data_IF_042223169362
#
_entry.id   IF_042223169362
#
_cell.length_a   1.000
_cell.length_b   1.000
_cell.length_c   1.000
_cell.angle_alpha   90.00
_cell.angle_beta   90.00
_cell.angle_gamma   90.00
#
_symmetry.space_group_name_H-M   'P 1'
#
loop_
_entity.id
_entity.type
_entity.pdbx_description
1 polymer ?
#
# COMPACT_ATOMS: atom_id res chain seq x y z
N UNK A 1 -19.11 35.57 -17.16
CA UNK A 1 -20.33 34.90 -15.68
C UNK A 1 -20.64 33.27 -16.07
N UNK A 2 -19.71 32.82 -15.44
CA UNK A 2 -20.27 31.35 -15.74
C UNK A 2 -20.75 30.95 -14.48
N UNK A 3 -22.03 30.47 -14.20
CA UNK A 3 -22.73 30.20 -12.77
C UNK A 3 -22.46 28.63 -12.48
N UNK A 4 -21.38 28.67 -11.45
CA UNK A 4 -21.36 27.52 -10.38
C UNK A 4 -22.34 27.34 -9.64
N UNK A 5 -23.17 25.69 -10.25
CA UNK A 5 -24.39 25.52 -9.00
C UNK A 5 -23.88 25.66 -7.68
N UNK A 6 -24.25 27.03 -6.92
CA UNK A 6 -24.18 26.66 -5.51
C UNK A 6 -25.23 25.16 -4.96
N UNK A 7 -24.51 24.16 -4.30
CA UNK A 7 -25.13 22.85 -4.11
C UNK A 7 -26.08 23.24 -2.43
N UNK A 8 -27.14 23.27 -2.84
CA UNK A 8 -28.46 23.65 -1.30
C UNK A 8 -28.49 22.50 -0.14
N UNK A 9 -28.22 22.58 0.69
CA UNK A 9 -28.23 22.34 1.89
C UNK A 9 -28.81 21.08 2.43
N UNK A 10 -28.10 19.61 1.78
CA UNK A 10 -27.70 18.35 2.24
C UNK A 10 -27.13 18.57 3.72
N UNK A 11 -27.42 17.53 4.67
CA UNK A 11 -26.97 16.95 6.11
C UNK A 11 -24.97 17.31 5.87
N UNK A 12 -24.35 18.25 6.23
CA UNK A 12 -23.38 17.78 6.00
C UNK A 12 -22.74 16.83 6.42
N UNK A 13 -21.46 16.09 5.56
CA UNK A 13 -21.22 14.66 5.95
C UNK A 13 -20.03 14.49 6.51
N UNK A 14 -19.52 13.82 7.29
CA UNK A 14 -18.38 14.36 7.74
C UNK A 14 -17.05 14.32 6.78
N UNK A 15 -17.40 13.58 5.32
CA UNK A 15 -16.38 13.77 3.88
C UNK A 15 -16.47 14.70 3.10
N UNK A 16 -17.59 15.95 3.80
CA UNK A 16 -17.27 17.50 2.36
C UNK A 16 -15.57 17.61 2.44
N UNK A 17 -15.47 17.91 1.38
CA UNK A 17 -14.37 18.37 1.33
C UNK A 17 -12.92 17.81 1.74
N UNK A 18 -13.41 16.24 2.25
CA UNK A 18 -12.25 15.43 2.58
C UNK A 18 -11.47 14.76 1.06
N UNK A 19 -12.27 13.93 0.73
CA UNK A 19 -11.91 13.01 -0.42
C UNK A 19 -12.78 12.60 -1.64
N UNK A 20 -14.36 12.96 -0.71
CA UNK A 20 -15.12 11.83 -1.75
C UNK A 20 -16.56 13.16 -1.64
N UNK A 21 -16.92 13.25 -2.48
CA UNK A 21 -18.30 13.98 -2.23
C UNK A 21 -19.47 12.97 -1.65
N UNK A 22 -19.19 11.92 -1.73
CA UNK A 22 -20.07 11.44 -1.19
C UNK A 22 -19.54 10.13 -0.44
N UNK A 23 -20.41 10.16 1.10
CA UNK A 23 -20.34 9.31 2.05
C UNK A 23 -20.95 8.16 1.75
N UNK A 24 -21.35 6.91 2.54
CA UNK A 24 -22.02 5.26 2.51
C UNK A 24 -23.69 5.47 2.50
N UNK A 25 -24.48 4.77 1.39
CA UNK A 25 -25.57 4.68 1.58
C UNK A 25 -26.24 3.93 2.47
N UNK A 26 -27.37 4.10 2.78
CA UNK A 26 -28.39 2.85 4.07
C UNK A 26 -28.19 1.51 2.96
N UNK A 27 -27.47 0.44 4.21
CA UNK A 27 -27.18 -1.09 3.77
C UNK A 27 -25.99 -0.79 2.95
N UNK A 28 -25.05 -0.24 2.41
CA UNK A 28 -24.01 -0.23 1.99
C UNK A 28 -22.72 -0.75 3.10
N UNK A 29 -21.77 -1.48 2.75
CA UNK A 29 -20.90 -2.27 3.69
C UNK A 29 -20.28 -1.00 4.60
N UNK A 30 -20.32 -1.67 5.53
CA UNK A 30 -19.47 -0.87 7.57
C UNK A 30 -18.23 -0.43 6.93
N UNK A 31 -17.30 -0.99 6.50
CA UNK A 31 -15.60 -0.74 6.58
C UNK A 31 -15.07 -1.12 7.40
N UNK A 32 -16.17 -1.68 8.15
CA UNK A 32 -15.31 -2.35 9.73
C UNK A 32 -16.04 -3.24 10.72
N UNK A 33 -15.50 -4.19 11.08
CA UNK A 33 -16.20 -5.34 11.38
C UNK A 33 -16.40 -5.26 13.39
N UNK A 34 -17.71 -5.53 13.77
CA UNK A 34 -18.07 -5.25 15.00
C UNK A 34 -16.84 -5.75 16.21
N UNK A 35 -16.37 -6.89 16.03
CA UNK A 35 -16.11 -7.55 17.16
C UNK A 35 -14.83 -8.66 16.54
N UNK A 36 -13.57 -8.03 15.75
CA UNK A 36 -12.67 -8.26 15.09
C UNK A 36 -11.73 -9.80 15.92
N UNK A 37 -11.52 -10.15 15.69
CA UNK A 37 -10.45 -11.24 16.81
C UNK A 37 -9.33 -10.55 17.31
N UNK A 38 -8.68 -9.84 16.48
CA UNK A 38 -7.34 -9.02 17.05
C UNK A 38 -7.64 -7.69 15.77
N UNK A 39 -6.63 -6.95 16.62
CA UNK A 39 -6.23 -5.61 15.69
C UNK A 39 -4.91 -5.25 15.61
N UNK A 40 -4.58 -5.70 14.15
CA UNK A 40 -3.08 -5.41 13.95
C UNK A 40 -2.58 -3.68 14.30
N UNK A 41 -1.50 -3.58 14.13
CA UNK A 41 -1.07 -2.67 14.58
C UNK A 41 -0.33 -1.97 13.30
N UNK A 42 0.38 -2.33 12.66
CA UNK A 42 0.67 -1.92 11.25
C UNK A 42 1.68 -2.94 10.59
N UNK A 43 1.86 -2.77 9.18
CA UNK A 43 2.48 -3.61 8.53
C UNK A 43 4.09 -3.96 8.90
N UNK A 44 4.24 -5.43 9.42
CA UNK A 44 5.61 -5.13 10.40
C UNK A 44 6.67 -5.82 9.24
N UNK A 45 6.42 -6.33 8.17
CA UNK A 45 7.60 -6.38 6.81
C UNK A 45 6.31 -6.93 5.92
N UNK A 46 7.02 -7.27 4.19
CA UNK A 46 7.11 -7.91 3.65
C UNK A 46 7.75 -9.09 3.04
N UNK A 47 7.32 -10.14 2.72
CA UNK A 47 8.35 -11.69 2.12
C UNK A 47 7.90 -11.70 0.83
N UNK A 48 9.76 -11.70 0.27
CA UNK A 48 9.62 -12.20 -1.45
C UNK A 48 10.42 -13.65 -1.57
N UNK A 49 10.22 -13.57 -2.68
CA UNK A 49 11.56 -14.53 -3.15
C UNK A 49 11.90 -14.03 -4.30
N UNK A 50 13.98 -13.75 -4.49
CA UNK A 50 14.31 -13.67 -5.68
C UNK A 50 15.05 -14.67 -6.06
N UNK A 51 15.85 -15.32 -7.20
CA UNK A 51 16.67 -15.72 -8.13
C UNK A 51 18.11 -14.99 -7.78
N UNK A 52 18.18 -14.02 -7.87
CA UNK A 52 19.41 -13.61 -7.48
C UNK A 52 19.84 -12.31 -6.34
N UNK A 53 19.95 -12.52 -4.57
CA UNK A 53 19.93 -11.32 -3.71
C UNK A 53 21.17 -10.40 -4.03
N UNK A 54 22.18 -10.92 -4.81
CA UNK A 54 23.25 -9.74 -4.93
C UNK A 54 22.43 -8.32 -5.64
N UNK A 55 21.87 -9.11 -6.94
CA UNK A 55 21.26 -8.07 -7.50
C UNK A 55 19.85 -7.49 -7.12
N UNK A 56 19.30 -8.01 -6.12
CA UNK A 56 18.50 -7.54 -5.32
C UNK A 56 18.40 -6.54 -4.59
N UNK A 57 19.75 -6.77 -3.75
CA UNK A 57 20.70 -5.76 -2.49
C UNK A 57 21.14 -4.64 -3.67
N UNK A 58 21.76 -4.55 -4.79
CA UNK A 58 22.25 -3.38 -5.40
C UNK A 58 20.80 -2.68 -5.23
N UNK A 59 20.07 -3.51 -6.19
CA UNK A 59 18.48 -2.50 -6.37
C UNK A 59 18.02 -1.56 -5.16
N UNK A 60 17.94 -2.19 -4.04
CA UNK A 60 17.50 -2.41 -2.49
C UNK A 60 18.74 -0.90 -2.30
N UNK A 61 19.59 -1.03 -2.01
CA UNK A 61 20.39 0.22 -1.62
C UNK A 61 20.31 1.52 -2.82
N UNK A 62 20.10 1.22 -4.26
CA UNK A 62 19.76 2.41 -4.97
C UNK A 62 18.24 2.95 -4.63
N UNK A 63 17.12 2.86 -4.77
CA UNK A 63 16.18 2.38 -3.90
C UNK A 63 16.28 3.22 -2.37
N UNK A 64 17.09 3.08 -1.55
CA UNK A 64 17.23 3.39 -0.30
C UNK A 64 17.27 2.88 0.81
N UNK A 65 16.82 1.89 0.65
CA UNK A 65 16.71 0.67 1.90
C UNK A 65 18.36 0.64 2.37
N UNK A 66 18.18 0.40 3.30
CA UNK A 66 19.53 -0.28 4.59
C UNK A 66 18.93 -1.50 4.86
N UNK A 67 20.57 -2.20 5.14
CA UNK A 67 20.66 -3.68 5.14
C UNK A 67 20.20 -4.43 7.03
N UNK A 68 19.19 -4.69 7.21
CA UNK A 68 19.16 -5.35 8.72
C UNK A 68 19.95 -6.21 8.56
N UNK A 69 20.15 -7.27 7.93
CA UNK A 69 20.74 -8.46 7.97
C UNK A 69 20.71 -9.44 6.78
N UNK A 70 22.09 -9.78 6.14
CA UNK A 70 22.20 -10.63 4.91
C UNK A 70 23.19 -12.15 5.01
N UNK A 71 22.19 -13.26 5.17
CA UNK A 71 22.92 -14.26 4.64
C UNK A 71 23.07 -14.71 3.27
N UNK A 72 23.54 -16.18 2.82
CA UNK A 72 23.33 -16.25 1.38
C UNK A 72 21.87 -16.77 1.12
N UNK A 73 21.02 -17.01 2.23
CA UNK A 73 19.32 -17.42 1.47
C UNK A 73 18.45 -16.40 1.92
N UNK A 74 18.87 -15.01 2.50
CA UNK A 74 18.08 -14.30 2.91
C UNK A 74 18.82 -12.83 3.02
N UNK A 75 17.63 -11.73 2.71
CA UNK A 75 18.30 -10.00 2.70
C UNK A 75 17.24 -9.66 3.47
N UNK A 76 17.33 -9.03 4.80
CA UNK A 76 16.21 -8.67 5.35
C UNK A 76 16.85 -6.90 4.95
N UNK A 77 15.70 -5.72 4.21
CA UNK A 77 15.60 -4.35 4.27
C UNK A 77 15.31 -3.98 5.53
N UNK A 78 14.96 -2.71 5.35
CA UNK A 78 15.00 -1.61 6.56
C UNK A 78 15.01 -0.36 6.12
N UNK A 79 14.41 0.56 7.06
CA UNK A 79 13.98 1.31 6.60
C UNK A 79 15.07 2.35 7.84
N UNK A 80 15.07 3.87 7.85
CA UNK A 80 15.89 4.86 9.15
C UNK A 80 15.18 4.68 10.16
N UNK A 81 13.86 4.64 10.28
CA UNK A 81 13.31 4.44 11.57
C UNK A 81 13.41 3.45 12.48
N UNK A 82 13.29 3.84 13.83
CA UNK A 82 13.45 2.18 14.74
C UNK A 82 12.19 1.65 14.71
N UNK A 83 12.22 0.49 14.80
CA UNK A 83 11.06 -0.67 14.64
C UNK A 83 11.36 -1.88 14.03
N UNK A 84 10.62 -2.44 13.03
CA UNK A 84 10.67 -3.74 12.20
C UNK A 84 11.04 -3.29 11.25
N UNK A 85 12.37 -4.74 10.58
CA UNK A 85 12.53 -4.57 8.94
C UNK A 85 11.48 -4.33 8.12
N UNK A 86 11.55 -4.19 7.21
CA UNK A 86 10.83 -3.63 5.90
C UNK A 86 10.15 -4.61 4.47
N UNK A 87 11.33 -5.45 4.43
CA UNK A 87 10.93 -6.35 3.56
C UNK A 87 12.16 -7.65 4.11
N UNK A 88 12.01 -8.60 3.59
CA UNK A 88 12.48 -9.98 3.28
C UNK A 88 12.85 -10.70 2.31
N UNK A 89 13.81 -10.44 1.68
CA UNK A 89 14.19 -11.46 0.50
C UNK A 89 14.96 -12.56 0.52
N UNK A 90 14.23 -13.86 0.35
CA UNK A 90 14.71 -14.90 0.52
C UNK A 90 15.32 -15.47 -1.27
N UNK A 91 16.34 -16.44 -1.11
CA UNK A 91 16.59 -17.08 -2.33
C UNK A 91 15.96 -18.09 -3.00
N UNK A 92 15.02 -17.67 -3.75
CA UNK A 92 14.25 -18.92 -4.57
C UNK A 92 14.64 -18.92 -5.69
N UNK A 93 13.76 -19.35 -7.11
CA UNK A 93 13.92 -20.19 -8.04
C UNK A 93 13.23 -19.45 -9.50
N UNK A 94 12.14 -18.06 -8.78
CA UNK A 94 11.67 -17.05 -9.12
C UNK A 94 11.71 -16.30 -8.32
N UNK A 95 11.62 -14.71 -9.19
CA UNK A 95 10.53 -13.68 -8.29
C UNK A 95 9.67 -13.88 -8.05
N UNK A 96 8.91 -13.44 -6.42
CA UNK A 96 7.62 -14.12 -6.29
C UNK A 96 7.13 -13.12 -4.91
N UNK A 97 6.21 -12.37 -5.17
CA UNK A 97 5.34 -12.60 -3.34
C UNK A 97 5.00 -13.36 -2.51
N UNK A 98 5.20 -13.50 -1.18
CA UNK A 98 5.12 -14.71 -0.28
C UNK A 98 4.23 -14.06 0.45
N UNK A 99 4.02 -13.02 0.90
CA UNK A 99 3.05 -12.62 1.65
C UNK A 99 3.26 -11.42 2.52
N UNK A 100 2.00 -10.84 3.08
CA UNK A 100 2.74 -9.33 3.91
C UNK A 100 3.08 -10.20 5.14
N UNK A 101 3.09 -9.62 6.22
CA UNK A 101 3.41 -9.88 7.60
C UNK A 101 2.83 -8.14 8.50
N UNK A 102 1.59 -8.94 9.18
CA UNK A 102 0.98 -7.88 10.19
C UNK A 102 1.60 -7.70 11.50
N UNK A 103 2.16 -6.90 12.01
CA UNK A 103 2.39 -7.00 13.73
C UNK A 103 1.22 -6.39 14.75
N UNK A 104 1.19 -7.35 15.37
CA UNK A 104 0.39 -7.63 15.99
C UNK A 104 0.51 -6.50 17.28
N UNK A 105 -0.69 -5.97 18.04
CA UNK A 105 -0.51 -4.73 18.89
C UNK A 105 0.00 -5.81 20.54
N UNK A 106 -0.34 -6.62 20.85
CA UNK A 106 0.08 -7.61 21.69
C UNK A 106 0.89 -9.00 21.51
N UNK A 107 2.04 -9.39 22.55
CA UNK A 107 1.49 -11.06 22.35
C UNK A 107 0.74 -11.54 22.10
N UNK A 108 -0.11 -11.51 23.48
CA UNK A 108 -1.26 -12.26 23.50
C UNK A 108 -2.43 -12.13 22.57
N UNK A 109 -2.51 -11.31 21.29
CA UNK A 109 -3.09 -11.19 20.27
C UNK A 109 -2.35 -12.40 19.00
N UNK A 110 -1.19 -12.41 19.09
CA UNK A 110 -0.93 -13.42 18.42
C UNK A 110 -1.67 -15.09 18.73
N UNK A 111 -1.42 -15.49 19.84
CA UNK A 111 -2.17 -16.58 20.82
C UNK A 111 -3.37 -16.58 20.70
N UNK A 112 -3.91 -15.12 20.56
CA UNK A 112 -5.45 -15.27 20.24
C UNK A 112 -5.93 -15.64 19.05
N UNK A 113 -5.13 -15.13 17.95
CA UNK A 113 -5.55 -14.86 16.49
C UNK A 113 -5.25 -16.76 16.26
N UNK A 114 -4.20 -17.58 16.42
CA UNK A 114 -3.51 -18.36 16.90
C UNK A 114 -4.89 -20.10 17.09
N UNK A 115 -5.35 -19.13 18.39
CA UNK A 115 -6.23 -19.96 18.62
C UNK A 115 -7.64 -19.79 18.22
N UNK A 116 -8.05 -18.84 17.33
CA UNK A 116 -8.98 -18.61 16.55
C UNK A 116 -9.44 -19.44 15.59
N UNK A 117 -7.86 -19.84 14.63
CA UNK A 117 -7.70 -19.99 13.59
C UNK A 117 -7.20 -21.61 13.65
N UNK A 118 -7.48 -22.50 14.80
CA UNK A 118 -6.35 -23.80 14.72
C UNK A 118 -4.87 -23.96 14.68
N UNK A 119 -4.50 -22.95 14.90
CA UNK A 119 -2.89 -22.69 14.37
C UNK A 119 -2.10 -23.00 15.46
N UNK A 120 -0.71 -23.14 15.21
CA UNK A 120 -0.18 -23.07 16.39
C UNK A 120 1.39 -21.62 15.96
N UNK A 121 1.29 -21.24 17.03
CA UNK A 121 2.21 -20.20 17.25
C UNK A 121 4.29 -20.49 17.20
N UNK A 122 4.78 -20.03 16.68
CA UNK A 122 5.64 -20.31 16.32
C UNK A 122 6.88 -18.99 16.47
N UNK A 123 8.24 -19.07 17.35
CA UNK A 123 9.43 -18.19 17.16
C UNK A 123 9.85 -18.27 15.52
N UNK A 124 9.72 -16.92 15.65
CA UNK A 124 10.60 -16.54 14.07
C UNK A 124 11.86 -15.75 14.33
N UNK A 125 12.63 -16.52 13.19
CA UNK A 125 14.20 -15.97 13.09
C UNK A 125 14.06 -14.48 12.11
N UNK A 126 13.75 -13.54 12.66
CA UNK A 126 14.09 -11.83 12.26
C UNK A 126 14.81 -11.62 12.81
N UNK A 127 15.55 -10.29 12.60
CA UNK A 127 16.21 -9.22 13.28
C UNK A 127 15.57 -8.48 14.61
N UNK A 128 15.85 -9.07 15.86
CA UNK A 128 15.30 -8.37 16.87
C UNK A 128 14.17 -9.46 17.40
N UNK A 129 13.85 -10.54 16.36
CA UNK A 129 13.23 -11.77 17.23
C UNK A 129 11.25 -11.39 17.11
N UNK A 130 10.87 -12.97 17.41
CA UNK A 130 9.31 -12.84 17.75
C UNK A 130 8.82 -14.34 17.67
N UNK A 131 7.20 -13.82 17.80
CA UNK A 131 6.25 -14.60 17.82
C UNK A 131 5.16 -14.53 16.39
N UNK A 132 4.87 -15.82 15.74
CA UNK A 132 3.92 -15.10 14.74
C UNK A 132 3.04 -16.42 14.54
N UNK A 133 2.26 -16.23 13.84
CA UNK A 133 0.83 -17.08 13.71
C UNK A 133 1.08 -17.04 11.98
N UNK A 134 1.12 -17.89 10.69
CA UNK A 134 0.99 -18.32 9.49
C UNK A 134 -0.70 -18.49 9.56
N UNK A 135 -1.36 -17.36 8.39
CA UNK A 135 -2.37 -17.87 7.76
C UNK A 135 -2.64 -17.60 6.21
N UNK A 136 -3.87 -17.96 5.61
CA UNK A 136 -4.32 -17.51 4.65
C UNK A 136 -5.11 -17.15 4.46
N UNK A 137 -5.34 -15.74 3.60
CA UNK A 137 -6.16 -15.08 3.58
C UNK A 137 -7.92 -15.84 2.57
N UNK A 138 -8.47 -15.49 2.00
CA UNK A 138 -9.56 -15.75 1.26
C UNK A 138 -9.01 -16.14 -0.20
N UNK A 139 -8.33 -15.29 -0.77
CA UNK A 139 -7.80 -15.39 -1.97
C UNK A 139 -6.21 -16.63 -2.12
N UNK A 140 -6.43 -17.07 -0.84
CA UNK A 140 -4.88 -18.30 -0.76
C UNK A 140 -3.60 -17.84 -0.24
N UNK A 141 -3.31 -16.20 -0.72
CA UNK A 141 -2.30 -15.35 -0.40
C UNK A 141 -1.93 -16.01 0.98
N UNK A 142 -0.47 -16.60 1.37
CA UNK A 142 -0.07 -16.42 2.95
C UNK A 142 -0.03 -14.86 3.36
N UNK A 143 -0.08 -15.13 4.68
CA UNK A 143 -0.48 -13.90 6.02
C UNK A 143 0.23 -14.18 6.74
N UNK A 144 1.45 -13.33 7.86
CA UNK A 144 1.47 -13.62 8.94
C UNK A 144 1.18 -12.80 9.91
N UNK A 145 0.92 -13.08 11.39
CA UNK A 145 1.07 -12.20 12.50
C UNK A 145 1.48 -12.01 13.26
N UNK A 146 2.57 -11.11 13.19
CA UNK A 146 3.91 -11.34 14.51
C UNK A 146 3.78 -10.25 15.64
N UNK A 147 4.05 -10.91 16.69
CA UNK A 147 4.67 -10.00 17.60
C UNK A 147 6.13 -9.92 17.68
N UNK A 148 7.04 -8.55 17.34
CA UNK A 148 7.98 -8.74 17.51
C UNK A 148 8.65 -8.57 19.12
N UNK A 149 10.06 -9.19 19.39
CA UNK A 149 10.52 -8.71 20.36
C UNK A 149 11.16 -7.60 20.69
N UNK A 150 12.17 -7.25 19.69
CA UNK A 150 13.10 -5.96 20.19
C UNK A 150 13.15 -5.18 18.89
N UNK A 151 12.58 -3.79 18.96
CA UNK A 151 12.88 -3.21 17.78
C UNK A 151 14.02 -3.01 17.37
N UNK A 152 14.42 -2.80 15.82
CA UNK A 152 16.06 -1.98 15.66
C UNK A 152 15.96 -1.00 15.94
N UNK A 153 17.48 -0.36 16.34
CA UNK A 153 17.27 0.81 16.42
C UNK A 153 17.91 2.29 15.19
N UNK A 154 17.10 2.92 15.71
CA UNK A 154 17.11 4.33 14.39
C UNK A 154 18.46 4.42 13.58
N UNK A 155 17.88 4.79 12.62
CA UNK A 155 19.55 4.89 11.75
C UNK A 155 19.51 6.56 11.20
N UNK A 156 20.49 7.16 10.90
CA UNK A 156 20.50 8.52 10.35
C UNK A 156 19.53 8.42 9.34
N UNK A 157 18.88 9.82 9.31
CA UNK A 157 18.09 9.95 8.38
C UNK A 157 18.51 11.05 7.26
N UNK A 158 17.43 11.29 6.39
CA UNK A 158 17.67 12.56 5.41
C UNK A 158 17.11 13.56 6.05
N UNK A 159 17.80 14.50 5.99
CA UNK A 159 16.54 15.87 6.64
C UNK A 159 16.07 16.43 5.88
N UNK A 160 15.27 16.99 5.65
CA UNK A 160 14.17 17.99 4.72
C UNK A 160 15.04 18.98 4.97
N UNK A 161 14.71 19.94 3.33
CA UNK A 161 15.29 21.05 3.16
C UNK A 161 14.43 22.24 3.44
N UNK A 162 15.01 23.26 4.18
CA UNK A 162 14.65 24.43 4.54
C UNK A 162 13.64 24.91 3.25
N UNK A 163 12.51 25.22 3.39
CA UNK A 163 11.11 26.01 2.20
C UNK A 163 11.37 27.33 2.26
N UNK A 164 11.63 28.16 1.33
CA UNK A 164 11.21 29.23 1.73
C UNK A 164 10.22 29.46 0.81
N UNK A 165 8.64 29.91 1.51
CA UNK A 165 7.17 29.56 1.08
C UNK A 165 6.62 30.63 0.61
N UNK A 166 6.07 30.99 -0.44
CA UNK A 166 5.24 31.96 -0.43
C UNK A 166 5.88 33.72 0.36
N UNK A 167 5.20 33.96 1.41
CA UNK A 167 6.01 34.99 1.98
C UNK A 167 6.94 35.05 2.92
N UNK A 168 6.82 33.41 3.18
CA UNK A 168 8.10 33.13 4.44
C UNK A 168 9.19 32.58 3.80
N UNK A 169 10.21 33.35 3.68
CA UNK A 169 12.10 33.34 3.18
C UNK A 169 12.79 33.06 4.68
N UNK A 170 13.12 32.18 4.84
CA UNK A 170 13.88 31.47 5.88
C UNK A 170 15.19 31.27 5.14
N UNK A 171 15.65 31.79 3.95
CA UNK A 171 16.79 31.29 3.53
C UNK A 171 17.12 32.45 3.02
N UNK A 172 18.20 33.32 3.95
CA UNK A 172 19.24 34.86 3.08
C UNK A 172 20.47 34.40 2.35
N UNK A 173 20.69 34.53 1.31
CA UNK A 173 22.35 33.96 1.03
C UNK A 173 22.52 33.10 1.29
N UNK A 174 21.76 32.03 1.21
CA UNK A 174 21.78 30.71 1.27
C UNK A 174 21.20 29.70 -0.27
N UNK A 175 21.89 29.09 -0.69
CA UNK A 175 21.39 28.27 -1.71
C UNK A 175 20.81 26.78 -1.21
N UNK A 176 19.73 26.28 -2.29
CA UNK A 176 19.45 24.57 -1.76
C UNK A 176 19.83 24.15 -3.67
N UNK A 177 20.42 23.06 -3.12
CA UNK A 177 20.71 21.91 -4.59
C UNK A 177 20.93 20.60 -4.10
N UNK A 178 19.23 19.55 -3.91
CA UNK A 178 19.33 18.96 -3.43
C UNK A 178 20.28 17.15 -3.61
N UNK A 179 21.30 16.34 -3.24
CA UNK A 179 21.99 15.40 -3.90
C UNK A 179 21.07 14.89 -4.63
N UNK A 180 21.67 14.26 -5.83
CA UNK A 180 21.19 12.97 -6.40
C UNK A 180 21.74 11.55 -6.17
N UNK A 181 21.01 10.74 -4.60
CA UNK A 181 21.49 10.04 -4.11
C UNK A 181 19.86 9.69 -3.86
N UNK A 182 20.38 8.11 -3.09
CA UNK A 182 18.92 7.21 -2.68
C UNK A 182 18.04 7.92 -1.80
N UNK A 183 16.97 8.15 -1.90
CA UNK A 183 15.70 8.19 -1.22
C UNK A 183 16.00 7.22 -0.19
N UNK A 184 16.31 8.33 1.42
CA UNK A 184 16.14 7.13 2.31
C UNK A 184 15.02 6.78 2.28
N UNK A 185 14.98 5.67 2.99
CA UNK A 185 13.59 4.87 3.23
C UNK A 185 13.74 5.50 4.97
N UNK A 186 12.45 5.98 5.11
CA UNK A 186 12.31 6.05 6.59
C UNK A 186 11.52 4.75 7.28
N UNK A 187 10.46 4.41 6.82
CA UNK A 187 9.87 2.80 6.49
C UNK A 187 8.81 2.33 5.69
N UNK A 188 8.17 0.94 6.26
CA UNK A 188 6.67 0.58 4.86
C UNK A 188 5.82 1.34 5.06
N UNK A 189 5.42 1.73 3.96
CA UNK A 189 4.02 2.10 4.57
C UNK A 189 2.81 1.81 4.19
N UNK A 190 2.94 0.84 3.14
CA UNK A 190 1.55 0.26 2.68
C UNK A 190 2.10 -1.44 1.42
N UNK A 191 1.25 -2.01 1.57
CA UNK A 191 0.64 -2.89 0.56
C UNK A 191 -0.23 -3.01 -0.41
N UNK A 192 -0.54 -2.98 -1.95
CA UNK A 192 -1.66 -3.24 -2.64
C UNK A 192 -1.56 -4.52 -3.43
N UNK A 193 -2.99 -5.17 -2.96
CA UNK A 193 -2.88 -6.42 -3.54
C UNK A 193 -3.96 -6.83 -4.32
N UNK A 194 -4.16 -7.38 -5.28
CA UNK A 194 -5.42 -7.69 -6.50
C UNK A 194 -5.70 -9.28 -5.71
N UNK A 195 -7.09 -9.08 -6.04
CA UNK A 195 -8.07 -10.41 -5.71
C UNK A 195 -9.05 -10.77 -6.64
N UNK A 196 -9.49 -11.98 -6.87
CA UNK A 196 -10.96 -12.32 -7.66
C UNK A 196 -12.20 -12.18 -6.57
N UNK A 197 -11.85 -12.19 -5.30
CA UNK A 197 -12.68 -12.42 -4.30
C UNK A 197 -12.73 -11.33 -3.42
N UNK A 198 -12.73 -9.80 -4.02
CA UNK A 198 -12.76 -9.03 -3.45
C UNK A 198 -13.50 -8.56 -2.06
N UNK A 199 -14.31 -8.92 -1.82
CA UNK A 199 -15.54 -8.63 -0.47
C UNK A 199 -15.30 -9.58 0.20
N UNK A 200 -15.27 -10.45 -0.15
CA UNK A 200 -14.91 -11.89 1.07
C UNK A 200 -13.63 -11.95 1.42
N UNK A 201 -12.58 -11.13 1.03
CA UNK A 201 -10.98 -11.15 1.16
C UNK A 201 -11.15 -9.68 1.97
N UNK A 202 -11.72 -8.51 1.65
CA UNK A 202 -11.78 -7.77 2.46
C UNK A 202 -12.38 -7.80 3.74
N UNK A 203 -14.07 -8.83 4.10
CA UNK A 203 -14.33 -8.94 5.37
C UNK A 203 -13.00 -9.94 5.81
N UNK A 204 -12.39 -10.75 5.57
CA UNK A 204 -11.56 -11.21 6.73
C UNK A 204 -10.25 -10.37 6.90
N UNK A 205 -10.19 -9.67 6.52
CA UNK A 205 -9.33 -8.60 6.97
C UNK A 205 -9.68 -7.82 8.28
N UNK A 206 -11.01 -7.23 7.59
CA UNK A 206 -11.65 -6.38 8.88
C UNK A 206 -11.56 -7.66 9.51
N UNK A 207 -12.49 -8.54 9.93
CA UNK A 207 -13.14 -9.87 11.52
C UNK A 207 -11.63 -10.39 11.63
N UNK A 208 -10.78 -10.50 10.74
CA UNK A 208 -9.67 -11.36 11.35
C UNK A 208 -8.75 -10.01 12.13
N UNK A 209 -8.16 -9.76 11.73
CA UNK A 209 -7.03 -8.18 12.09
C UNK A 209 -7.75 -6.92 12.51
N UNK A 210 -9.04 -7.08 12.43
CA UNK A 210 -9.24 -5.67 12.63
C UNK A 210 -9.05 -4.34 11.93
N UNK A 211 -8.79 -4.18 10.69
CA UNK A 211 -8.49 -3.10 10.11
C UNK A 211 -9.55 -2.56 9.75
N UNK A 212 -9.45 -0.99 9.32
CA UNK A 212 -10.79 -0.42 8.54
C UNK A 212 -10.54 0.26 7.69
N UNK A 213 -11.81 1.03 6.50
CA UNK A 213 -11.89 1.53 5.31
C UNK A 213 -11.48 2.56 5.79
N UNK A 214 -10.62 3.49 4.70
CA UNK A 214 -10.76 4.63 4.92
C UNK A 214 -11.45 4.93 3.63
N UNK A 215 -11.28 4.55 2.41
CA UNK A 215 -11.72 4.52 0.79
C UNK A 215 -12.35 3.30 0.31
N UNK A 216 -13.70 3.98 0.01
CA UNK A 216 -14.25 2.67 -1.17
C UNK A 216 -14.05 2.87 -2.17
N UNK A 217 -13.40 2.86 -3.53
CA UNK A 217 -13.95 2.74 -4.81
C UNK A 217 -14.98 1.84 -5.55
N UNK A 218 -16.12 2.03 -6.32
CA UNK A 218 -16.74 1.54 -7.06
C UNK A 218 -16.65 1.65 -8.39
N UNK A 219 -17.22 0.69 -9.61
CA UNK A 219 -17.26 0.64 -10.69
C UNK A 219 -18.37 1.98 -11.09
N UNK A 220 -18.21 2.63 -11.45
CA UNK A 220 -19.22 3.78 -12.49
C UNK A 220 -20.05 2.61 -12.70
N UNK A 221 -21.48 3.22 -12.52
CA UNK A 221 -22.91 2.67 -13.13
C UNK A 221 -22.84 1.56 -12.40
N UNK A 222 -22.26 0.55 -11.15
CA UNK A 222 -22.53 -0.65 -10.81
C UNK A 222 -22.02 -0.52 -9.52
N UNK A 223 -22.19 0.36 -8.41
CA UNK A 223 -22.55 1.04 -7.04
C UNK A 223 -23.45 -0.13 -6.43
N UNK A 224 -24.39 0.11 -6.42
CA UNK A 224 -25.55 -1.55 -6.42
C UNK A 224 -25.40 -2.47 -6.19
N UNK A 225 -23.50 -2.90 -6.63
CA UNK A 225 -23.06 -4.17 -6.70
C UNK A 225 -21.64 -3.89 -5.78
N UNK A 226 -21.96 -3.02 -4.88
CA UNK A 226 -20.76 -3.24 -4.09
C UNK A 226 -19.41 -2.58 -4.10
N UNK A 227 -18.49 -1.89 -3.60
CA UNK A 227 -16.86 -1.77 -3.58
C UNK A 227 -16.30 -2.66 -4.87
N UNK A 228 -15.58 -2.43 -5.70
CA UNK A 228 -14.08 -3.28 -6.45
C UNK A 228 -12.82 -2.62 -5.77
N UNK A 229 -12.47 -1.70 -4.99
CA UNK A 229 -11.62 -1.64 -4.09
C UNK A 229 -11.77 -0.80 -2.68
N UNK A 230 -10.89 -1.08 -2.10
CA UNK A 230 -10.59 -0.86 -0.89
C UNK A 230 -8.97 0.01 0.05
N UNK A 231 -9.07 1.20 0.33
CA UNK A 231 -8.25 1.62 0.82
C UNK A 231 -8.02 1.60 2.57
N UNK A 232 -7.54 0.41 2.90
CA UNK A 232 -7.74 0.12 4.53
C UNK A 232 -6.39 0.39 5.17
N UNK A 233 -6.57 1.28 6.52
CA UNK A 233 -6.23 1.02 7.44
C UNK A 233 -6.29 0.46 8.52
N UNK A 234 -4.93 0.42 9.61
CA UNK A 234 -5.12 -0.07 10.81
C UNK A 234 -6.12 0.39 12.11
N UNK A 235 -6.94 -0.37 12.76
CA UNK A 235 -7.38 0.84 13.72
C UNK A 235 -6.71 1.06 15.05
N UNK A 236 -6.08 2.12 15.47
CA UNK A 236 -5.19 2.33 16.62
C UNK A 236 -6.64 3.15 17.77
N UNK A 237 -7.81 2.96 17.55
CA UNK A 237 -8.07 4.06 18.03
C UNK A 237 -8.83 5.07 17.67
N UNK A 238 -8.67 6.35 18.76
CA UNK A 238 -8.12 7.83 18.54
C UNK A 238 -6.93 7.66 18.23
N UNK A 239 -5.78 7.07 17.83
CA UNK A 239 -4.62 7.77 17.29
C UNK A 239 -4.73 7.92 16.27
N UNK A 240 -4.11 8.63 15.30
CA UNK A 240 -4.23 9.14 13.84
C UNK A 240 -3.30 7.86 13.09
N UNK A 241 -3.22 7.08 12.19
CA UNK A 241 -2.95 6.24 11.42
C UNK A 241 -2.56 6.42 9.80
N UNK A 242 -1.67 5.96 9.00
CA UNK A 242 -1.93 6.04 7.57
C UNK A 242 -3.32 6.16 6.77
N UNK A 243 -3.68 7.11 5.93
CA UNK A 243 -4.71 6.41 5.36
C UNK A 243 -4.82 5.28 5.03
N UNK A 244 -3.98 4.78 4.78
CA UNK A 244 -3.72 3.04 4.18
C UNK A 244 -3.00 2.25 4.61
N UNK A 245 -2.81 0.92 4.88
CA UNK A 245 -1.59 0.01 5.35
C UNK A 245 -1.57 -0.88 4.23
N UNK A 246 -3.39 -1.40 3.71
CA UNK A 246 -3.62 -2.21 2.72
C UNK A 246 -4.31 -1.49 2.23
N UNK A 247 -3.97 -1.92 0.69
CA UNK A 247 -5.26 -1.50 -0.35
C UNK A 247 -5.43 -2.92 -0.89
N UNK A 248 -6.72 -3.19 -1.20
CA UNK A 248 -7.02 -4.15 -1.74
C UNK A 248 -8.06 -3.98 -3.28
N UNK A 249 -8.22 -4.38 -4.49
CA UNK A 249 -8.85 -4.01 -5.61
C UNK A 249 -9.04 -5.64 -6.33
N UNK A 250 -10.43 -5.30 -6.64
CA UNK A 250 -10.91 -6.51 -7.92
C UNK A 250 -10.00 -6.76 -9.12
N UNK A 251 -9.83 -7.99 -9.32
CA UNK A 251 -9.24 -8.13 -10.49
C UNK A 251 -9.10 -9.30 -11.33
N UNK A 252 -8.28 -9.69 -12.64
CA UNK A 252 -8.38 -11.62 -13.26
C UNK A 252 -7.68 -11.74 -12.25
N UNK A 253 -6.36 -11.11 -12.18
CA UNK A 253 -4.95 -12.01 -11.26
C UNK A 253 -5.21 -12.31 -9.95
N UNK A 254 -4.19 -12.35 -8.78
CA UNK A 254 -4.72 -12.45 -7.70
C UNK A 254 -3.06 -12.33 -6.61
N UNK A 255 -2.73 -11.47 -6.21
CA UNK A 255 -1.57 -11.14 -5.42
C UNK A 255 -0.64 -9.75 -5.40
N UNK A 256 0.61 -9.82 -5.72
CA UNK A 256 0.59 -8.43 -5.13
C UNK A 256 0.60 -7.68 -6.32
N UNK A 257 0.32 -6.09 -5.83
CA UNK A 257 0.28 -5.29 -6.95
C UNK A 257 1.72 -4.37 -7.33
N UNK A 258 1.53 -3.94 -5.79
CA UNK A 258 3.03 -2.68 -5.51
C UNK A 258 2.92 -2.41 -4.51
N UNK A 259 4.36 -1.89 -3.50
CA UNK A 259 4.21 -1.56 -1.84
C UNK A 259 4.69 -0.20 -1.69
N UNK A 260 4.78 0.60 -0.76
CA UNK A 260 4.92 1.83 -0.82
C UNK A 260 6.06 2.08 0.67
N UNK A 261 7.47 3.28 0.51
CA UNK A 261 7.85 3.08 1.52
C UNK A 261 8.33 4.74 1.45
N UNK A 262 8.16 5.00 2.79
CA UNK A 262 7.81 6.52 3.12
C UNK A 262 9.36 7.30 3.21
N UNK A 263 9.77 8.38 2.20
CA UNK A 263 10.63 8.97 2.54
C UNK A 263 10.28 10.86 2.52
N UNK A 264 11.90 11.51 2.91
CA UNK A 264 11.90 12.11 3.98
C UNK A 264 10.61 13.40 3.03
N UNK A 265 10.59 13.60 2.36
CA UNK A 265 9.78 14.93 1.37
C UNK A 265 9.67 14.74 -0.14
N UNK A 266 8.93 16.03 -1.08
CA UNK A 266 9.25 15.87 -2.28
C UNK A 266 10.64 16.33 -3.33
N UNK A 267 11.58 16.54 -2.38
CA UNK A 267 12.73 17.28 -3.01
C UNK A 267 13.68 15.79 -3.07
N UNK A 268 13.70 14.70 -1.90
CA UNK A 268 13.66 13.27 -1.67
C UNK A 268 13.55 12.69 -2.84
N UNK A 269 12.05 12.45 -3.38
CA UNK A 269 11.41 11.90 -4.21
C UNK A 269 11.93 11.86 -5.76
N UNK A 270 12.00 13.68 -6.26
CA UNK A 270 12.51 14.32 -7.16
C UNK A 270 13.84 13.95 -7.29
N UNK A 271 14.78 14.30 -5.87
CA UNK A 271 16.15 13.62 -6.76
C UNK A 271 16.58 12.85 -6.95
N UNK A 272 16.19 11.58 -5.60
CA UNK A 272 16.45 10.26 -5.79
C UNK A 272 15.95 9.46 -6.83
N UNK A 273 14.70 10.16 -7.74
CA UNK A 273 14.22 10.06 -8.79
C UNK A 273 15.07 9.99 -9.98
N UNK A 274 16.13 10.55 -9.85
CA UNK A 274 17.03 11.61 -10.95
C UNK A 274 18.01 10.04 -10.79
N UNK A 275 18.90 9.90 -9.83
CA UNK A 275 19.75 9.32 -9.40
C UNK A 275 18.94 7.70 -9.43
N UNK A 276 17.68 6.95 -9.40
CA UNK A 276 17.16 6.05 -10.30
C UNK A 276 17.78 6.17 -11.90
N UNK A 277 17.46 6.91 -12.51
CA UNK A 277 16.96 7.21 -13.69
C UNK A 277 18.47 7.40 -13.96
N UNK A 278 19.37 7.74 -14.16
CA UNK A 278 20.93 7.59 -13.85
C UNK A 278 21.32 6.59 -14.45
N UNK A 279 20.93 5.35 -13.23
CA UNK A 279 21.59 4.10 -12.96
C UNK A 279 20.41 3.07 -14.12
N UNK A 280 19.47 4.11 -14.93
CA UNK A 280 19.07 3.33 -15.91
C UNK A 280 17.78 1.93 -15.44
N UNK A 281 17.26 2.44 -13.90
CA UNK A 281 15.80 1.68 -13.25
C UNK A 281 14.68 2.80 -13.82
N UNK A 282 13.88 1.67 -14.23
CA UNK A 282 12.42 1.88 -14.60
C UNK A 282 11.56 2.68 -13.84
N UNK A 283 11.28 4.05 -14.38
CA UNK A 283 9.77 4.74 -13.71
C UNK A 283 8.60 4.22 -14.25
N UNK A 284 7.80 3.83 -13.65
CA UNK A 284 6.42 3.32 -14.29
C UNK A 284 5.59 4.47 -14.07
N UNK A 285 5.35 5.16 -13.19
CA UNK A 285 4.42 6.13 -13.02
C UNK A 285 5.15 7.30 -11.95
N UNK A 286 5.08 8.88 -11.89
CA UNK A 286 4.96 9.60 -11.45
C UNK A 286 6.51 10.55 -11.26
N UNK A 287 6.63 11.66 -11.26
CA UNK A 287 6.04 12.61 -9.69
C UNK A 287 4.60 13.06 -9.50
N UNK A 288 4.34 12.70 -8.44
CA UNK A 288 2.30 13.04 -8.46
C UNK A 288 2.10 13.16 -7.47
N UNK A 289 0.71 13.39 -6.94
CA UNK A 289 0.13 13.39 -5.71
C UNK A 289 -1.32 12.86 -5.83
N UNK A 290 -1.27 11.70 -5.37
CA UNK A 290 -2.79 10.50 -5.14
C UNK A 290 -3.79 11.87 -4.23
N UNK A 291 -5.05 11.84 -5.45
CA UNK A 291 -6.35 11.89 -4.78
C UNK A 291 -6.89 11.43 -3.56
N UNK A 292 -6.89 9.95 -3.49
CA UNK A 292 -7.29 9.15 -1.76
C UNK A 292 -6.03 9.21 -1.15
N UNK A 293 -5.95 9.55 0.31
CA UNK A 293 -4.55 9.72 0.86
C UNK A 293 -3.75 10.94 0.70
N UNK A 294 -3.61 11.92 -0.26
CA UNK A 294 -3.00 13.23 -0.91
C UNK A 294 -1.64 12.34 -0.65
N UNK A 295 -1.11 11.27 -0.77
CA UNK A 295 0.40 11.33 -0.75
C UNK A 295 0.97 11.54 -1.80
N UNK A 296 2.33 12.18 -2.20
CA UNK A 296 3.27 12.19 -3.19
C UNK A 296 3.79 11.02 -3.81
N UNK A 297 3.92 10.59 -4.64
CA UNK A 297 4.16 9.40 -5.11
C UNK A 297 5.24 9.48 -6.41
N UNK A 298 6.24 8.56 -6.47
CA UNK A 298 6.50 8.06 -7.38
C UNK A 298 6.93 6.77 -7.50
N UNK A 299 6.51 5.44 -8.80
CA UNK A 299 6.57 4.32 -9.00
C UNK A 299 7.56 3.80 -9.85
N UNK A 300 8.54 2.57 -9.29
CA UNK A 300 9.60 2.14 -9.91
C UNK A 300 10.08 0.80 -10.04
N UNK A 301 10.36 0.35 -10.84
CA UNK A 301 9.91 -1.57 -11.04
C UNK A 301 11.79 -1.78 -10.86
N UNK A 302 11.90 -2.49 -9.52
CA UNK A 302 12.89 -3.20 -9.14
C UNK A 302 13.69 -4.32 -10.74
N UNK A 303 15.16 -5.20 -10.59
CA UNK A 303 15.19 -5.83 -12.09
C UNK A 303 14.34 -7.05 -12.04
N UNK A 304 13.37 -7.47 -11.42
CA UNK A 304 12.54 -8.37 -11.47
C UNK A 304 11.04 -7.97 -11.87
N UNK A 305 11.02 -6.87 -12.06
CA UNK A 305 9.64 -5.81 -12.83
C UNK A 305 8.67 -6.08 -11.34
N UNK A 306 9.23 -5.97 -10.00
CA UNK A 306 8.14 -6.04 -8.78
C UNK A 306 8.05 -4.47 -8.79
N UNK A 307 7.11 -4.24 -8.83
CA UNK A 307 6.99 -2.28 -8.90
C UNK A 307 6.84 -1.84 -6.98
N UNK A 308 7.67 -0.61 -6.66
CA UNK A 308 7.82 -0.21 -5.84
C UNK A 308 7.62 1.82 -5.67
N UNK A 309 7.06 1.76 -4.70
CA UNK A 309 6.57 3.18 -4.84
C UNK A 309 7.60 3.98 -3.63
N UNK A 310 8.41 5.17 -3.84
CA UNK A 310 8.43 6.37 -2.78
C UNK A 310 6.96 6.87 -2.76
N UNK A 311 6.92 7.25 -1.18
CA UNK A 311 5.98 8.00 -0.89
C UNK A 311 6.00 8.82 0.50
N UNK A 312 5.78 10.25 0.53
CA UNK A 312 6.08 11.75 1.37
C UNK A 312 4.62 11.97 1.64
N UNK A 313 4.19 13.00 2.68
CA UNK A 313 3.30 13.62 2.90
C UNK A 313 1.65 12.92 2.43
N UNK A 314 1.40 12.26 3.25
CA UNK A 314 0.44 11.16 3.34
C UNK A 314 -0.14 11.58 4.27
N UNK A 315 -1.80 11.47 4.32
CA UNK A 315 -3.25 11.80 5.39
C UNK A 315 -3.11 11.04 6.45
N UNK A 316 -3.66 11.24 7.76
CA UNK A 316 -3.50 10.79 9.23
C UNK A 316 -4.99 10.59 9.17
N UNK A 317 -5.85 9.43 9.59
CA UNK A 317 -6.62 9.09 9.93
C UNK A 317 -7.01 8.84 11.69
N UNK A 318 -8.15 8.94 12.06
CA UNK A 318 -8.21 8.21 13.35
C UNK A 318 -9.29 6.99 13.10
N UNK A 319 -10.17 6.83 14.08
CA UNK A 319 -11.54 5.36 14.02
C UNK A 319 -13.02 6.42 14.04
N UNK A 320 -12.66 7.70 13.93
CA UNK A 320 -13.92 8.20 14.24
C UNK A 320 -14.36 8.71 12.48
N UNK A 321 -13.23 8.89 11.59
CA UNK A 321 -13.83 9.10 10.00
C UNK A 321 -13.92 7.84 9.74
N UNK A 322 -15.49 8.24 9.02
CA UNK A 322 -16.16 7.05 8.68
C UNK A 322 -15.87 6.84 6.99
N UNK A 323 -15.93 5.46 6.27
CA UNK A 323 -15.60 5.15 5.20
C UNK A 323 -16.09 6.28 3.61
N UNK A 324 -15.27 6.91 3.19
CA UNK A 324 -15.42 7.72 1.54
C UNK A 324 -15.68 6.53 0.66
N UNK A 325 -16.84 7.10 -0.52
CA UNK A 325 -17.05 6.44 -1.44
C UNK A 325 -17.31 7.17 -2.83
N UNK A 326 -16.03 6.83 -3.74
CA UNK A 326 -16.06 7.47 -4.93
C UNK A 326 -16.02 6.53 -6.24
N UNK A 327 -16.67 7.12 -7.36
CA UNK A 327 -15.92 6.05 -8.29
C UNK A 327 -14.69 6.24 -9.09
N UNK A 328 -14.17 4.47 -9.66
CA UNK A 328 -12.94 4.39 -9.64
C UNK A 328 -12.71 4.26 -11.09
N UNK A 329 -11.75 5.63 -11.41
CA UNK A 329 -11.60 5.72 -12.70
C UNK A 329 -10.07 6.26 -12.71
N UNK A 330 -9.14 6.16 -14.09
CA UNK A 330 -7.65 6.36 -14.10
C UNK A 330 -7.32 7.90 -13.86
N UNK A 331 -7.91 8.84 -14.47
CA UNK A 331 -7.93 10.10 -14.17
C UNK A 331 -8.49 10.50 -12.83
N UNK A 332 -9.18 9.50 -11.40
CA UNK A 332 -9.32 9.87 -10.11
C UNK A 332 -8.24 9.41 -9.58
N UNK A 333 -7.22 8.45 -9.97
CA UNK A 333 -6.06 8.36 -9.38
C UNK A 333 -4.79 9.14 -8.59
N UNK A 334 -4.84 10.69 -9.30
CA UNK A 334 -4.03 11.94 -9.07
C UNK A 334 -4.40 13.25 -9.16
N UNK A 335 -4.24 13.98 -7.96
CA UNK A 335 -4.68 15.41 -8.10
C UNK A 335 -3.75 16.28 -9.07
N UNK A 336 -2.92 16.05 -9.33
CA UNK A 336 -1.72 16.49 -10.21
C UNK A 336 -0.78 15.44 -10.37
N UNK A 337 -0.12 15.18 -11.65
CA UNK A 337 1.18 14.62 -11.88
C UNK A 337 0.93 14.33 -13.59
N UNK A 338 2.08 13.37 -13.90
CA UNK A 338 1.76 13.17 -15.37
C UNK A 338 0.82 11.87 -16.06
N UNK A 339 0.08 12.19 -16.89
CA UNK A 339 -0.83 10.91 -17.41
C UNK A 339 -0.74 9.77 -16.80
N UNK A 340 -1.34 8.58 -15.93
CA UNK A 340 -0.88 7.44 -15.64
C UNK A 340 -0.27 6.39 -16.70
N UNK A 341 0.32 5.74 -16.56
CA UNK A 341 0.86 4.61 -17.73
C UNK A 341 0.75 3.16 -17.86
N UNK A 342 0.64 2.94 -18.93
CA UNK A 342 -0.27 1.13 -19.33
C UNK A 342 1.03 0.47 -17.76
N UNK A 343 2.28 0.66 -17.86
CA UNK A 343 2.92 0.16 -17.24
C UNK A 343 2.47 0.17 -15.86
N UNK A 344 2.06 0.99 -15.16
CA UNK A 344 1.16 1.14 -14.07
C UNK A 344 0.24 0.29 -13.41
N UNK A 345 -0.87 0.97 -14.67
CA UNK A 345 -2.02 0.34 -14.66
C UNK A 345 -2.19 -1.21 -15.10
N UNK A 346 -1.13 -1.92 -15.11
CA UNK A 346 -0.68 -3.52 -16.16
C UNK A 346 -1.65 -3.77 -17.55
N UNK A 347 -2.09 -2.84 -18.31
CA UNK A 347 -2.62 -2.72 -19.03
C UNK A 347 -2.34 -3.63 -20.20
N UNK A 348 -0.54 -3.34 -20.45
CA UNK A 348 0.08 -4.30 -21.52
C UNK A 348 -0.60 -5.50 -21.75
N UNK A 349 -1.33 -6.36 -22.85
CA UNK A 349 -1.76 -7.19 -22.87
C UNK A 349 -0.31 -8.29 -23.13
N UNK A 350 -0.57 -9.31 -22.58
CA UNK A 350 0.37 -10.43 -22.35
C UNK A 350 -0.33 -11.86 -22.67
N UNK A 351 0.63 -12.81 -22.71
CA UNK A 351 -0.07 -14.48 -22.68
C UNK A 351 -0.91 -14.77 -21.30
N UNK A 352 0.06 -14.26 -20.36
CA UNK A 352 -0.35 -14.45 -19.09
C UNK A 352 -1.86 -13.85 -18.77
N UNK A 353 -1.98 -12.40 -18.83
CA UNK A 353 -3.46 -11.96 -18.18
C UNK A 353 -4.62 -12.62 -19.08
N UNK A 354 -4.31 -13.05 -20.62
CA UNK A 354 -5.28 -13.63 -21.47
C UNK A 354 -5.66 -14.47 -20.35
N UNK A 355 -4.72 -15.73 -20.12
CA UNK A 355 -5.01 -16.47 -19.03
C UNK A 355 -5.53 -16.63 -17.80
N UNK A 356 -4.98 -15.56 -17.05
CA UNK A 356 -5.75 -15.13 -16.20
C UNK A 356 -7.35 -14.58 -15.79
N UNK A 357 -7.34 -13.78 -17.17
CA UNK A 357 -9.14 -13.45 -17.44
C UNK A 357 -10.06 -14.61 -18.00
N UNK A 358 -9.42 -15.54 -18.94
CA UNK A 358 -9.93 -17.35 -18.84
C UNK A 358 -10.37 -17.85 -17.82
N UNK A 359 -9.62 -17.74 -16.63
CA UNK A 359 -9.48 -18.65 -15.41
C UNK A 359 -10.18 -17.78 -14.57
N UNK A 360 -9.91 -16.37 -14.39
CA UNK A 360 -11.15 -15.68 -13.95
C UNK A 360 -12.56 -15.86 -14.31
N UNK A 361 -12.76 -16.10 -15.85
CA UNK A 361 -14.31 -16.34 -15.90
C UNK A 361 -14.90 -17.67 -15.72
N UNK A 362 -13.82 -18.92 -15.59
CA UNK A 362 -14.42 -19.92 -15.16
C UNK A 362 -14.40 -20.19 -13.36
N UNK A 363 -13.87 -19.36 -12.74
CA UNK A 363 -13.65 -19.85 -11.46
C UNK A 363 -15.30 -19.29 -10.74
N UNK A 364 -15.36 -19.91 -9.66
CA UNK A 364 -16.78 -19.48 -9.28
C UNK A 364 -15.77 -17.88 -8.26
N UNK A 365 -15.98 -16.86 -8.80
CA UNK A 365 -15.45 -15.39 -7.63
C UNK A 365 -16.36 -14.68 -8.29
N UNK A 366 -15.55 -13.35 -8.15
CA UNK A 366 -16.87 -12.23 -7.75
C UNK A 366 -16.59 -11.44 -9.78
N UNK A 367 -15.34 -12.15 -10.30
CA UNK A 367 -15.57 -11.48 -11.99
C UNK A 367 -16.88 -12.06 -13.07
N UNK A 368 -17.25 -11.62 -13.49
CA UNK A 368 -18.38 -11.53 -14.70
C UNK A 368 -17.88 -10.60 -15.67
N UNK A 369 -18.37 -11.04 -17.06
CA UNK A 369 -17.86 -9.96 -17.91
C UNK A 369 -18.88 -8.62 -18.06
N UNK A 370 -19.60 -8.49 -16.79
CA UNK A 370 -19.77 -7.24 -16.89
C UNK A 370 -19.17 -6.17 -15.78
N UNK A 371 -18.60 -7.32 -14.82
CA UNK A 371 -17.67 -6.42 -13.96
C UNK A 371 -15.89 -6.66 -14.81
N UNK A 372 -15.75 -6.83 -15.43
CA UNK A 372 -14.29 -6.72 -16.84
C UNK A 372 -14.59 -5.87 -17.60
N UNK A 373 -15.70 -5.57 -17.92
CA UNK A 373 -16.00 -4.90 -19.07
C UNK A 373 -16.03 -2.88 -18.07
N UNK A 374 -16.58 -3.28 -16.81
CA UNK A 374 -16.76 -1.76 -15.69
C UNK A 374 -14.97 -1.41 -15.37
N UNK A 375 -14.28 -2.50 -14.95
CA UNK A 375 -12.69 -2.46 -14.69
C UNK A 375 -12.17 -1.98 -15.86
N UNK A 376 -12.53 -2.67 -16.98
CA UNK A 376 -11.82 -1.96 -18.43
C UNK A 376 -11.81 -0.57 -18.86
N UNK A 377 -13.23 -0.13 -18.06
CA UNK A 377 -13.93 1.19 -18.41
C UNK A 377 -13.06 2.52 -17.94
N UNK A 378 -12.85 1.69 -15.87
CA UNK A 378 -12.41 2.30 -15.66
C UNK A 378 -10.59 2.46 -15.28
N UNK A 379 -9.82 1.55 -16.07
CA UNK A 379 -8.72 1.87 -16.80
C UNK A 379 -8.25 2.91 -17.90
N UNK A 380 -9.46 3.46 -18.82
CA UNK A 380 -9.34 4.16 -19.53
C UNK A 380 -9.80 5.36 -19.28
N UNK A 381 -10.57 5.21 -18.43
CA UNK A 381 -11.24 6.84 -18.01
C UNK A 381 -10.64 8.37 -16.99
#
# INVERSE_FOLDING_TARGET
MSHIPVNKGGPLTPHQDLHSEQGALRGEHPGRARNPVIKVADLAWLEFEKPDLDRAEVFARDFGFAIAARTDQELWLRGTFAGSPCMVIRRGRASRFLGPAFRAAERADVDRLAAAVGHTVRDVDVPGGGRSVALFDPSGLPVRVVHCAEPLPALPEQEPLILNSGTDHRRTNSTQRPPREPSRIQRLGHVVLETRSFIRTLDWYLDTLGMIVSDFLFLDGQRQRGPTMAFIRCDQGSLPVDHHTLALHLGPGTGYVHSAYQVTDLDSIAAGGEYLAERGYQRSWGIGRHIQGSQLFDYWRDPDRVMLEHFADGDLFSCDLEPGWAPMSASGLAQWGPPVTRDFLGTSPSPAKLREVMTALRDDNELDPGRLLGLMKAMTS
#
